data_IF_624239083113
#
_entry.id   IF_624239083113
#
_cell.length_a   1.000
_cell.length_b   1.000
_cell.length_c   1.000
_cell.angle_alpha   90.00
_cell.angle_beta   90.00
_cell.angle_gamma   90.00
#
_symmetry.space_group_name_H-M   'P 1'
#
loop_
_entity.id
_entity.type
_entity.pdbx_description
1 polymer ?
#
# COMPACT_ATOMS: atom_id res chain seq x y z
N UNK A 1 17.40 -10.62 14.52
CA UNK A 1 16.22 -9.89 13.59
C UNK A 1 16.99 -9.49 12.60
N UNK A 2 17.17 -10.16 11.50
CA UNK A 2 17.70 -9.51 10.09
C UNK A 2 17.06 -7.78 9.82
N UNK A 3 17.55 -6.64 10.14
CA UNK A 3 17.32 -5.35 9.37
C UNK A 3 17.13 -5.63 7.83
N UNK A 4 15.79 -6.10 6.95
CA UNK A 4 15.92 -6.16 5.91
C UNK A 4 15.87 -5.19 5.02
N UNK A 5 16.66 -4.96 4.74
CA UNK A 5 17.27 -3.92 3.83
C UNK A 5 16.93 -4.47 2.34
N UNK A 6 15.46 -4.36 1.98
CA UNK A 6 15.16 -4.48 0.70
C UNK A 6 15.78 -3.68 -0.41
N UNK A 7 16.69 -4.17 -1.27
CA UNK A 7 17.33 -3.36 -1.92
C UNK A 7 18.32 -1.90 -2.08
N UNK A 8 19.37 -2.02 -1.95
CA UNK A 8 20.24 -0.89 -1.76
C UNK A 8 19.05 0.53 -1.59
N UNK A 9 19.04 0.97 -0.02
CA UNK A 9 19.01 2.28 0.27
C UNK A 9 17.93 3.10 0.25
N UNK A 10 16.75 2.66 -0.78
CA UNK A 10 15.47 3.40 -1.37
C UNK A 10 14.48 3.14 0.14
N UNK A 11 14.29 4.34 0.84
CA UNK A 11 13.36 4.29 1.78
C UNK A 11 11.98 3.75 1.12
N UNK A 12 11.31 2.75 2.17
CA UNK A 12 9.91 2.12 1.68
C UNK A 12 8.82 3.24 1.36
N UNK A 13 9.35 4.72 2.36
CA UNK A 13 8.54 5.58 1.58
C UNK A 13 8.31 6.22 0.55
N UNK A 14 9.78 6.64 0.52
CA UNK A 14 10.05 6.77 -1.42
C UNK A 14 9.17 6.03 -2.58
N UNK A 15 9.15 4.70 -2.37
CA UNK A 15 8.45 3.83 -2.97
C UNK A 15 7.24 4.06 -3.34
N UNK A 16 6.55 4.40 -1.92
CA UNK A 16 4.96 4.75 -1.81
C UNK A 16 4.62 6.00 -2.36
N UNK A 17 5.61 7.26 -2.04
CA UNK A 17 5.61 8.51 -2.83
C UNK A 17 5.22 8.23 -4.61
N UNK A 18 6.16 7.52 -5.16
CA UNK A 18 6.17 7.28 -6.39
C UNK A 18 5.44 6.82 -7.26
N UNK A 19 4.47 5.55 -6.26
CA UNK A 19 3.67 5.37 -6.46
C UNK A 19 2.48 6.08 -6.92
N UNK A 20 1.98 6.69 -6.08
CA UNK A 20 0.85 7.70 -5.86
C UNK A 20 1.12 8.77 -6.80
N UNK A 21 2.87 9.23 -6.90
CA UNK A 21 2.49 9.87 -8.37
C UNK A 21 2.30 9.54 -9.71
N UNK A 22 2.79 8.58 -9.76
CA UNK A 22 2.83 7.91 -10.74
C UNK A 22 0.95 7.43 -10.81
N UNK A 23 0.33 7.08 -10.19
CA UNK A 23 -1.23 7.15 -10.36
C UNK A 23 -2.52 8.40 -10.11
N UNK A 24 -1.35 8.91 -9.66
CA UNK A 24 -2.06 10.73 -9.80
C UNK A 24 -1.82 11.29 -10.98
N UNK A 25 -0.64 10.69 -11.76
CA UNK A 25 -0.66 11.01 -13.01
C UNK A 25 -1.42 10.58 -14.46
N UNK A 26 -1.67 9.44 -14.35
CA UNK A 26 -2.22 8.26 -15.12
C UNK A 26 -3.89 8.63 -14.89
N UNK A 27 -4.09 8.68 -13.81
CA UNK A 27 -5.76 8.86 -13.31
C UNK A 27 -6.52 10.67 -13.85
N UNK A 28 -5.35 11.42 -13.39
CA UNK A 28 -5.50 12.78 -13.78
C UNK A 28 -5.25 12.78 -15.34
N UNK A 29 -4.54 12.22 -15.98
CA UNK A 29 -4.44 12.20 -17.49
C UNK A 29 -5.83 11.51 -18.50
N UNK A 30 -6.54 10.87 -17.68
CA UNK A 30 -7.17 9.56 -18.09
C UNK A 30 -8.75 10.65 -17.83
N UNK A 31 -8.50 11.35 -16.56
CA UNK A 31 -9.70 12.08 -16.36
C UNK A 31 -9.75 13.45 -17.36
N UNK A 32 -8.63 13.78 -17.58
CA UNK A 32 -8.42 15.01 -18.28
C UNK A 32 -8.90 14.39 -19.99
N UNK A 33 -8.56 13.28 -20.45
CA UNK A 33 -8.88 12.83 -21.23
C UNK A 33 -10.48 12.46 -21.71
N UNK A 34 -11.17 11.77 -20.70
CA UNK A 34 -12.46 11.30 -20.62
C UNK A 34 -13.64 13.17 -20.34
N UNK A 35 -13.10 13.80 -19.84
CA UNK A 35 -13.50 15.10 -19.81
C UNK A 35 -13.73 16.13 -21.62
N UNK A 36 -12.06 15.85 -21.67
CA UNK A 36 -11.67 16.74 -23.34
C UNK A 36 -12.64 15.35 -24.08
N UNK A 37 -13.00 14.41 -24.26
CA UNK A 37 -13.60 13.27 -25.05
C UNK A 37 -15.31 14.36 -25.28
N UNK A 38 -15.60 13.78 -23.95
CA UNK A 38 -17.24 14.44 -23.68
C UNK A 38 -17.37 15.49 -24.20
N UNK A 39 -16.47 16.77 -24.02
CA UNK A 39 -16.68 18.18 -24.45
C UNK A 39 -16.61 18.13 -26.09
N UNK A 40 -15.73 17.31 -26.58
CA UNK A 40 -15.97 17.25 -28.17
C UNK A 40 -16.42 16.57 -29.12
N UNK A 41 -17.64 15.72 -28.14
CA UNK A 41 -18.23 14.31 -28.81
C UNK A 41 -19.26 15.31 -29.44
N UNK A 42 -20.26 14.85 -30.77
CA UNK A 42 -21.47 15.13 -31.29
C UNK A 42 -22.03 14.62 -30.62
N UNK A 43 -23.50 16.22 -30.26
CA UNK A 43 -25.05 15.82 -29.63
C UNK A 43 -25.46 14.07 -29.47
N UNK A 44 -25.39 13.57 -30.68
CA UNK A 44 -26.09 12.20 -31.14
C UNK A 44 -25.81 11.27 -30.55
N UNK A 45 -24.23 11.44 -29.03
CA UNK A 45 -24.05 10.05 -28.82
C UNK A 45 -25.32 9.70 -27.86
N UNK A 46 -26.00 7.87 -27.69
CA UNK A 46 -26.69 7.64 -26.73
C UNK A 46 -26.43 7.74 -25.65
N UNK A 47 -27.41 8.26 -25.04
CA UNK A 47 -27.70 8.72 -23.46
C UNK A 47 -27.14 7.89 -22.50
N UNK A 48 -27.07 6.75 -22.96
CA UNK A 48 -26.71 5.75 -21.85
C UNK A 48 -24.60 5.88 -21.89
N UNK A 49 -24.14 5.92 -22.92
CA UNK A 49 -22.80 6.23 -23.21
C UNK A 49 -22.32 7.29 -22.44
N UNK A 50 -23.19 8.53 -22.39
CA UNK A 50 -23.05 9.45 -22.02
C UNK A 50 -23.01 9.69 -20.40
N UNK A 51 -23.89 8.83 -19.79
CA UNK A 51 -24.09 8.32 -18.70
C UNK A 51 -22.47 8.03 -18.05
N UNK A 52 -22.39 6.78 -18.62
CA UNK A 52 -21.06 6.01 -18.45
C UNK A 52 -20.15 6.52 -18.19
N UNK A 53 -19.88 7.15 -19.03
CA UNK A 53 -18.42 8.48 -19.27
C UNK A 53 -18.11 9.61 -18.54
N UNK A 54 -19.64 10.12 -17.89
CA UNK A 54 -19.86 10.69 -16.66
C UNK A 54 -19.28 10.16 -15.50
N UNK A 55 -19.94 9.34 -15.06
CA UNK A 55 -19.86 8.47 -13.92
C UNK A 55 -18.23 7.97 -14.20
N UNK A 56 -17.73 7.36 -15.22
CA UNK A 56 -16.17 6.74 -15.06
C UNK A 56 -15.50 8.75 -14.78
N UNK A 57 -15.76 9.69 -15.35
CA UNK A 57 -15.08 10.68 -15.04
C UNK A 57 -15.05 11.10 -13.78
N UNK A 58 -16.09 11.32 -13.16
CA UNK A 58 -16.35 11.08 -11.90
C UNK A 58 -15.12 10.23 -10.80
N UNK A 59 -15.43 9.43 -11.42
CA UNK A 59 -14.81 8.48 -10.69
C UNK A 59 -13.36 8.54 -10.79
N UNK A 60 -12.67 8.67 -11.40
CA UNK A 60 -11.14 9.15 -12.20
C UNK A 60 -10.72 10.45 -11.18
N UNK A 61 -11.41 10.98 -11.20
CA UNK A 61 -11.35 12.44 -10.11
C UNK A 61 -11.41 12.69 -8.78
N UNK A 62 -12.42 11.81 -8.70
CA UNK A 62 -12.20 11.04 -6.80
C UNK A 62 -10.99 9.91 -6.80
N UNK A 63 -10.36 9.27 -7.84
CA UNK A 63 -9.21 8.94 -7.87
C UNK A 63 -8.06 9.72 -7.56
N UNK A 64 -7.99 10.72 -8.43
CA UNK A 64 -7.09 11.68 -8.36
C UNK A 64 -7.16 12.40 -7.31
N UNK A 65 -7.98 12.75 -6.36
CA UNK A 65 -8.00 13.34 -4.85
C UNK A 65 -7.17 12.60 -3.94
N UNK A 66 -7.74 10.90 -3.97
CA UNK A 66 -7.38 10.09 -3.45
C UNK A 66 -5.79 9.96 -3.28
N UNK A 67 -5.17 9.68 -4.36
CA UNK A 67 -4.05 9.41 -4.84
C UNK A 67 -3.13 11.11 -3.67
N UNK A 68 -3.34 12.08 -4.19
CA UNK A 68 -3.03 13.25 -4.05
C UNK A 68 -3.07 13.49 -2.04
N UNK A 69 -4.34 12.81 -1.21
CA UNK A 69 -4.30 12.81 -0.11
C UNK A 69 -3.14 11.34 0.51
N UNK A 70 -3.22 10.19 -0.29
CA UNK A 70 -2.28 9.14 -0.31
C UNK A 70 -0.57 10.22 -0.08
N UNK A 71 -0.80 10.95 -0.80
CA UNK A 71 1.02 11.70 -1.13
C UNK A 71 0.84 12.67 0.28
N UNK A 72 -0.22 13.38 0.74
CA UNK A 72 0.15 14.17 1.47
C UNK A 72 0.44 13.20 2.94
N UNK A 73 -0.25 12.13 2.87
CA UNK A 73 0.28 11.38 4.09
C UNK A 73 1.41 10.81 4.70
N UNK A 74 2.08 10.53 2.99
CA UNK A 74 3.78 9.98 2.96
C UNK A 74 4.25 11.27 3.58
N UNK A 75 3.76 12.69 3.66
CA UNK A 75 4.50 13.78 4.53
C UNK A 75 4.41 13.77 5.75
N UNK A 76 3.01 13.56 6.67
CA UNK A 76 2.94 13.63 7.72
C UNK A 76 3.27 12.79 8.44
N UNK A 77 3.86 11.66 8.72
CA UNK A 77 4.52 11.34 9.74
C UNK A 77 3.58 10.68 11.25
N UNK A 78 2.21 10.53 10.73
CA UNK A 78 1.65 10.27 12.06
C UNK A 78 1.12 9.02 11.80
N UNK A 79 1.09 8.08 13.60
CA UNK A 79 0.65 6.66 13.42
C UNK A 79 -0.50 6.08 13.36
N UNK A 80 -1.60 7.62 14.06
CA UNK A 80 -2.97 7.19 14.82
C UNK A 80 -3.56 7.27 13.49
N UNK A 81 -3.21 8.28 12.44
CA UNK A 81 -4.32 8.35 11.21
C UNK A 81 -3.64 7.35 10.31
N UNK A 82 -2.41 6.42 10.41
CA UNK A 82 -2.23 5.27 9.48
C UNK A 82 -3.13 4.14 9.54
N UNK A 83 -3.12 4.01 10.45
CA UNK A 83 -4.25 3.24 10.79
C UNK A 83 -5.25 3.04 10.41
N UNK A 84 -6.28 4.14 10.45
CA UNK A 84 -7.48 4.22 10.05
C UNK A 84 -7.69 4.97 8.23
N UNK A 85 -6.35 5.39 7.68
CA UNK A 85 -5.85 5.51 6.83
C UNK A 85 -6.09 3.91 5.80
N UNK A 86 -5.16 3.14 6.20
CA UNK A 86 -4.90 1.56 6.19
C UNK A 86 -6.25 1.20 5.83
N UNK A 87 -7.22 1.28 6.71
CA UNK A 87 -8.65 0.69 6.43
C UNK A 87 -9.43 0.96 5.54
N UNK A 88 -9.65 2.49 5.18
CA UNK A 88 -10.14 3.41 3.96
C UNK A 88 -9.74 3.41 2.91
N UNK A 89 -8.28 3.00 2.79
CA UNK A 89 -7.58 2.40 1.62
C UNK A 89 -8.31 0.97 1.14
N UNK A 90 -8.31 0.39 2.29
CA UNK A 90 -8.28 -1.02 1.91
C UNK A 90 -10.22 -1.05 1.30
N UNK A 91 -10.76 -0.19 2.01
CA UNK A 91 -12.06 0.25 1.46
C UNK A 91 -12.66 0.05 0.10
N UNK A 92 -11.69 1.50 -0.53
CA UNK A 92 -11.44 2.25 -1.92
C UNK A 92 -10.78 1.21 -2.61
N UNK A 93 -9.61 0.86 -2.29
CA UNK A 93 -9.24 -0.65 -3.02
C UNK A 93 -10.22 -1.76 -3.75
N UNK A 94 -11.20 -1.73 -2.63
CA UNK A 94 -12.19 -3.31 -3.09
C UNK A 94 -13.21 -2.52 -4.13
N UNK A 95 -13.89 -1.38 -3.79
CA UNK A 95 -14.68 -0.63 -4.67
C UNK A 95 -13.98 -0.53 -6.12
N UNK A 96 -12.23 -0.41 -6.36
CA UNK A 96 -12.05 -0.29 -7.35
C UNK A 96 -11.98 -1.26 -8.05
N UNK A 97 -11.62 -2.88 -7.65
CA UNK A 97 -11.54 -3.47 -7.99
C UNK A 97 -12.85 -4.52 -9.03
N UNK A 98 -13.84 -3.95 -7.71
CA UNK A 98 -15.59 -4.07 -8.31
C UNK A 98 -15.38 -3.00 -9.31
N UNK A 99 -15.15 -1.74 -9.47
CA UNK A 99 -15.18 -1.22 -10.76
C UNK A 99 -14.69 -1.68 -11.93
N UNK A 100 -13.32 -1.99 -11.22
CA UNK A 100 -12.88 -2.10 -13.02
C UNK A 100 -13.29 -4.01 -13.48
N UNK A 101 -13.99 -4.55 -12.62
CA UNK A 101 -14.17 -6.03 -13.38
C UNK A 101 -15.71 -5.64 -13.48
N UNK A 102 -16.37 -4.17 -12.78
CA UNK A 102 -17.52 -4.35 -13.69
C UNK A 102 -17.50 -3.35 -14.94
N UNK A 103 -16.29 -2.83 -15.23
CA UNK A 103 -16.11 -2.01 -16.03
C UNK A 103 -15.73 -3.24 -16.99
N UNK A 104 -15.02 -3.99 -16.99
CA UNK A 104 -14.09 -5.26 -17.55
C UNK A 104 -15.11 -6.07 -18.07
N UNK A 105 -16.17 -6.53 -17.38
CA UNK A 105 -17.73 -7.22 -17.57
C UNK A 105 -18.51 -6.35 -18.98
N UNK A 106 -18.79 -5.34 -18.53
CA UNK A 106 -19.29 -4.35 -19.76
C UNK A 106 -18.70 -4.24 -21.30
N UNK A 107 -17.29 -4.22 -20.56
CA UNK A 107 -16.63 -3.95 -21.99
C UNK A 107 -16.66 -5.74 -23.03
N UNK A 108 -16.53 -6.89 -22.13
CA UNK A 108 -16.77 -8.25 -22.91
C UNK A 108 -18.10 -8.06 -23.00
N UNK A 109 -19.14 -7.53 -22.51
CA UNK A 109 -20.35 -8.06 -22.93
C UNK A 109 -20.65 -6.94 -24.51
N UNK A 110 -19.97 -6.11 -24.80
CA UNK A 110 -20.10 -5.25 -25.50
C UNK A 110 -19.71 -6.27 -26.75
N UNK A 111 -20.77 -6.08 -28.19
CA UNK A 111 -20.15 -6.74 -29.16
C UNK A 111 -19.21 -5.94 -29.88
N UNK A 112 -17.95 -7.17 -30.36
CA UNK A 112 -17.22 -5.90 -31.33
C UNK A 112 -17.34 -5.45 -32.38
N UNK A 113 -18.18 -5.64 -32.90
CA UNK A 113 -19.25 -5.57 -34.11
C UNK A 113 -19.90 -3.92 -34.76
N UNK A 114 -20.43 -3.47 -33.09
CA UNK A 114 -20.71 -2.39 -32.88
C UNK A 114 -19.76 -1.03 -33.02
N UNK A 115 -18.47 -1.55 -32.41
CA UNK A 115 -17.40 -0.53 -32.56
C UNK A 115 -16.49 -0.34 -33.55
N UNK A 116 -16.20 -1.41 -34.72
CA UNK A 116 -15.98 -1.91 -35.76
C UNK A 116 -16.93 -1.16 -37.21
N UNK A 117 -18.29 -1.12 -36.79
CA UNK A 117 -19.09 -0.30 -37.61
C UNK A 117 -18.37 1.19 -37.27
N UNK A 118 -18.76 1.70 -35.86
CA UNK A 118 -18.16 2.97 -35.71
C UNK A 118 -17.26 3.63 -36.14
N UNK A 119 -16.30 2.71 -36.17
CA UNK A 119 -14.96 3.25 -36.51
C UNK A 119 -14.89 3.01 -38.00
N UNK A 120 -15.51 2.27 -38.59
CA UNK A 120 -15.18 2.31 -40.56
C UNK A 120 -16.27 3.27 -41.03
N UNK A 121 -16.89 3.91 -40.54
CA UNK A 121 -17.87 4.54 -40.70
C UNK A 121 -18.05 4.77 -42.38
N UNK A 122 -18.77 3.62 -42.77
CA UNK A 122 -19.12 3.15 -43.96
C UNK A 122 -17.94 3.35 -45.02
N UNK A 123 -16.39 3.70 -44.47
CA UNK A 123 -14.85 3.60 -45.66
C UNK A 123 -15.22 2.11 -46.16
N UNK A 124 -14.83 2.35 -47.37
CA UNK A 124 -14.60 1.12 -48.18
C UNK A 124 -13.17 0.53 -48.15
N UNK A 125 -12.20 1.22 -47.67
CA UNK A 125 -10.80 1.55 -48.06
C UNK A 125 -10.20 -0.26 -46.75
N UNK A 126 -9.58 -0.98 -47.37
CA UNK A 126 -9.39 -2.24 -46.34
C UNK A 126 -7.89 -1.93 -45.71
N UNK A 127 -7.36 -0.71 -45.74
CA UNK A 127 -6.76 -0.04 -44.85
C UNK A 127 -7.03 0.38 -43.53
N UNK A 128 -8.09 1.02 -43.73
CA UNK A 128 -8.67 1.42 -42.61
C UNK A 128 -9.45 0.51 -41.65
N UNK A 129 -10.20 -0.69 -42.98
CA UNK A 129 -10.50 -1.54 -42.16
C UNK A 129 -9.64 -2.81 -40.76
N UNK A 130 -8.06 -2.80 -41.82
CA UNK A 130 -6.98 -3.58 -41.05
C UNK A 130 -6.59 -2.85 -39.99
N UNK A 131 -6.33 -1.04 -40.54
CA UNK A 131 -6.00 -0.36 -38.96
C UNK A 131 -7.32 -0.77 -38.07
N UNK A 132 -8.02 -0.70 -37.94
CA UNK A 132 -9.44 -0.55 -37.16
C UNK A 132 -9.55 -2.01 -36.57
N UNK A 133 -9.40 -3.28 -36.96
CA UNK A 133 -9.54 -4.35 -36.98
C UNK A 133 -7.75 -4.46 -36.00
N UNK A 134 -6.99 -4.41 -35.88
CA UNK A 134 -5.41 -4.35 -35.46
C UNK A 134 -5.63 -3.71 -33.84
N UNK A 135 -5.91 -2.10 -34.53
CA UNK A 135 -6.11 -1.17 -32.75
C UNK A 135 -7.13 -1.52 -31.99
N UNK A 136 -8.17 -1.94 -32.34
CA UNK A 136 -8.86 -2.93 -31.32
C UNK A 136 -8.05 -4.41 -30.82
N UNK A 137 -7.59 -5.43 -31.44
CA UNK A 137 -6.80 -6.51 -31.08
C UNK A 137 -6.19 -5.52 -29.65
N UNK A 138 -5.18 -4.91 -29.82
CA UNK A 138 -4.10 -4.16 -29.59
C UNK A 138 -4.76 -3.41 -28.17
N UNK A 139 -5.71 -3.30 -28.39
CA UNK A 139 -6.69 -2.07 -27.26
C UNK A 139 -6.87 -3.06 -26.44
N UNK A 140 -7.74 -4.42 -26.72
CA UNK A 140 -8.25 -5.20 -25.68
C UNK A 140 -7.17 -5.86 -24.96
N UNK A 141 -5.65 -6.14 -25.53
CA UNK A 141 -4.78 -6.51 -24.89
C UNK A 141 -4.34 -5.82 -23.79
N UNK A 142 -3.86 -4.66 -24.05
CA UNK A 142 -3.89 -3.54 -23.67
C UNK A 142 -4.46 -2.72 -22.38
N UNK A 143 -6.07 -2.87 -22.45
CA UNK A 143 -6.86 -2.75 -21.24
C UNK A 143 -6.51 -3.67 -20.54
N UNK A 144 -6.93 -5.14 -20.69
CA UNK A 144 -7.12 -6.54 -19.71
C UNK A 144 -5.24 -5.96 -18.78
N UNK A 145 -4.07 -5.96 -19.51
CA UNK A 145 -2.81 -5.74 -19.04
C UNK A 145 -2.41 -4.74 -18.03
N UNK A 146 -3.22 -3.55 -18.47
CA UNK A 146 -2.74 -1.98 -17.80
C UNK A 146 -3.93 -2.45 -16.44
N UNK A 147 -5.32 -3.20 -16.39
CA UNK A 147 -6.18 -3.10 -15.18
C UNK A 147 -5.43 -4.47 -14.28
N UNK A 148 -4.52 -5.57 -14.71
CA UNK A 148 -3.56 -6.36 -14.20
C UNK A 148 -2.46 -5.75 -13.30
N UNK A 149 -1.56 -5.15 -14.11
CA UNK A 149 -0.74 -4.03 -13.66
C UNK A 149 -1.20 -3.03 -12.25
N UNK A 150 -2.18 -2.42 -12.76
CA UNK A 150 -3.02 -1.48 -11.94
C UNK A 150 -3.33 -1.71 -10.89
N UNK A 151 -3.74 -3.47 -10.59
CA UNK A 151 -4.00 -4.60 -9.64
C UNK A 151 -3.29 -4.68 -8.68
N UNK A 152 -2.40 -4.84 -9.49
CA UNK A 152 -0.72 -5.69 -9.40
C UNK A 152 0.08 -4.14 -8.06
N UNK A 153 0.20 -3.11 -8.78
CA UNK A 153 0.77 -1.88 -8.16
C UNK A 153 -0.20 -1.63 -6.64
N UNK A 154 -1.56 -1.49 -7.08
CA UNK A 154 -2.13 -1.39 -5.30
C UNK A 154 -2.06 -2.43 -4.63
N UNK A 155 -2.39 -3.52 -4.78
CA UNK A 155 -1.87 -4.79 -3.70
C UNK A 155 -0.76 -4.77 -3.02
N UNK A 156 0.19 -4.43 -4.02
CA UNK A 156 1.49 -4.50 -3.06
C UNK A 156 1.34 -3.21 -2.34
N UNK A 157 0.90 -2.10 -2.19
CA UNK A 157 0.82 -0.84 -1.93
C UNK A 157 -0.06 -1.27 -0.34
N UNK A 158 -0.77 -1.84 -0.52
CA UNK A 158 -1.95 -2.45 1.29
C UNK A 158 -0.69 -3.30 1.72
N UNK A 159 -0.01 -4.41 0.80
CA UNK A 159 0.98 -5.11 1.47
C UNK A 159 2.29 -4.59 2.26
N UNK A 160 2.56 -3.35 1.77
CA UNK A 160 3.62 -2.43 2.29
C UNK A 160 2.90 -1.76 3.51
N UNK A 161 1.41 -1.42 3.50
CA UNK A 161 0.88 -0.25 3.85
C UNK A 161 1.05 -1.44 6.10
N UNK A 162 0.47 -2.75 5.61
CA UNK A 162 -0.15 -3.90 6.40
C UNK A 162 1.35 -4.11 7.21
N UNK A 163 2.07 -4.54 6.21
CA UNK A 163 3.63 -4.54 6.88
C UNK A 163 3.94 -3.55 7.79
N UNK A 164 3.85 -2.61 7.31
CA UNK A 164 4.45 -1.26 8.17
C UNK A 164 3.42 -0.92 9.63
N UNK A 165 2.35 -0.96 9.57
CA UNK A 165 1.43 -1.09 10.47
C UNK A 165 1.74 -2.60 11.64
N UNK A 166 2.07 -3.90 11.16
CA UNK A 166 2.70 -4.53 12.30
C UNK A 166 4.24 -3.93 13.09
N UNK A 167 5.20 -3.79 11.82
CA UNK A 167 5.72 -2.92 12.49
C UNK A 167 6.13 -1.87 13.73
N UNK A 168 5.17 -1.19 13.23
CA UNK A 168 5.15 0.05 14.33
C UNK A 168 3.85 -0.34 15.53
N UNK A 169 3.60 -1.09 15.52
CA UNK A 169 2.43 -1.90 16.62
C UNK A 169 3.75 -2.19 17.64
N UNK A 170 4.28 -3.23 17.09
CA UNK A 170 5.53 -4.35 17.71
C UNK A 170 6.58 -2.84 18.28
N UNK A 171 7.52 -2.19 17.79
CA UNK A 171 7.74 -0.91 18.08
C UNK A 171 7.22 -0.23 19.15
N UNK A 172 5.55 -0.08 19.43
CA UNK A 172 4.82 0.89 20.38
C UNK A 172 4.96 -0.12 21.31
N UNK A 173 4.67 -1.67 21.37
CA UNK A 173 4.49 -2.81 22.07
C UNK A 173 5.83 -2.38 23.24
N UNK A 174 6.87 -2.34 21.79
CA UNK A 174 8.31 -2.66 22.97
C UNK A 174 8.33 -1.26 24.33
N UNK A 175 8.25 -0.44 23.08
CA UNK A 175 8.41 1.25 23.77
C UNK A 175 7.39 1.19 25.02
N UNK A 176 6.08 0.98 25.41
CA UNK A 176 5.28 0.48 26.47
C UNK A 176 6.05 -0.56 27.05
N UNK A 177 6.33 -1.37 26.70
CA UNK A 177 6.82 -2.62 27.80
C UNK A 177 8.21 -2.61 28.62
N UNK A 178 8.79 -1.24 27.64
CA UNK A 178 10.36 -0.83 28.92
C UNK A 178 9.00 0.28 29.63
N UNK A 179 9.40 0.06 30.85
CA UNK A 179 8.73 1.60 31.61
C UNK A 179 10.38 2.27 31.50
N UNK A 180 10.08 2.94 30.65
CA UNK A 180 11.10 3.97 30.56
C UNK A 180 10.14 5.01 32.06
N UNK A 181 10.79 4.55 33.05
CA UNK A 181 10.15 5.26 34.48
C UNK A 181 11.14 6.63 34.49
N UNK A 182 10.37 7.87 33.86
CA UNK A 182 10.86 8.86 33.76
C UNK A 182 11.11 9.33 35.16
N UNK A 183 11.27 8.78 36.06
CA UNK A 183 11.64 8.93 37.16
C UNK A 183 13.05 8.39 37.28
N UNK A 184 14.10 7.85 36.45
CA UNK A 184 15.38 8.19 36.40
C UNK A 184 15.99 9.16 36.28
N UNK A 185 15.88 10.14 37.44
CA UNK A 185 16.79 10.83 37.43
C UNK A 185 17.88 10.54 37.25
N UNK A 186 18.33 10.98 36.24
CA UNK A 186 19.97 10.96 35.70
C UNK A 186 20.67 12.10 37.09
N UNK A 187 20.86 11.41 38.36
CA UNK A 187 21.99 12.43 38.96
C UNK A 187 22.87 12.33 38.08
N UNK A 188 23.02 13.76 37.75
CA UNK A 188 24.44 13.76 37.21
C UNK A 188 25.54 14.15 38.28
N UNK A 189 26.27 12.47 38.72
CA UNK A 189 26.82 12.93 40.28
C UNK A 189 28.00 13.32 38.90
N UNK A 190 28.20 14.54 39.39
CA UNK A 190 29.26 15.49 38.84
C UNK A 190 31.10 15.04 38.33
N UNK A 191 30.46 14.35 37.62
CA UNK A 191 32.30 13.77 37.09
C UNK A 191 32.18 14.59 36.37
N UNK A 192 33.63 15.04 36.34
CA UNK A 192 34.38 15.83 35.42
C UNK A 192 34.90 14.76 34.55
N UNK A 193 34.35 14.94 33.25
CA UNK A 193 34.48 14.41 31.98
C UNK A 193 35.73 14.07 31.27
N UNK A 194 36.54 13.55 31.93
CA UNK A 194 38.36 13.16 31.38
C UNK A 194 38.94 12.26 31.28
N UNK A 195 37.63 10.52 32.17
CA UNK A 195 38.38 9.11 32.43
C UNK A 195 37.98 8.23 31.63
N UNK A 196 37.18 8.91 30.09
CA UNK A 196 36.66 8.17 29.08
C UNK A 196 37.36 6.95 28.57
N UNK A 197 39.06 7.11 28.69
CA UNK A 197 39.83 6.34 27.62
C UNK A 197 40.87 5.68 28.32
N UNK A 198 40.59 5.04 29.89
CA UNK A 198 41.59 4.55 30.19
C UNK A 198 40.92 3.71 31.27
N UNK A 199 39.47 3.89 31.62
CA UNK A 199 38.89 2.86 32.50
C UNK A 199 39.31 1.44 32.55
N UNK A 200 39.93 0.60 33.54
CA UNK A 200 39.71 -1.03 33.78
C UNK A 200 38.22 -1.55 33.88
N UNK A 201 38.17 -2.93 33.15
CA UNK A 201 36.84 -3.68 33.52
C UNK A 201 35.78 -2.88 33.79
N UNK A 202 34.91 -2.55 32.59
CA UNK A 202 33.38 -1.77 33.29
C UNK A 202 32.98 -3.56 33.77
N UNK A 203 32.61 -3.87 34.68
CA UNK A 203 31.81 -4.74 35.13
C UNK A 203 30.65 -4.30 35.11
N UNK A 204 30.04 -4.80 33.84
CA UNK A 204 28.36 -4.58 33.80
C UNK A 204 27.75 -5.01 35.05
N UNK A 205 26.59 -3.94 35.22
CA UNK A 205 25.88 -4.22 36.50
C UNK A 205 24.93 -5.49 36.92
N UNK A 206 24.59 -6.07 35.62
CA UNK A 206 23.90 -7.35 36.01
C UNK A 206 25.19 -8.30 35.92
N UNK A 207 26.39 -8.69 35.58
CA UNK A 207 27.31 -9.23 35.87
C UNK A 207 27.71 -10.06 37.69
N UNK A 208 27.51 -8.56 38.12
CA UNK A 208 27.54 -9.21 39.17
C UNK A 208 26.13 -10.31 40.20
N UNK A 209 26.23 -11.48 40.58
CA UNK A 209 25.36 -12.15 41.11
C UNK A 209 24.55 -11.48 41.93
N UNK A 210 24.58 -10.42 42.94
CA UNK A 210 23.62 -9.49 43.62
C UNK A 210 22.71 -9.09 42.96
N UNK A 211 22.90 -8.67 41.73
CA UNK A 211 22.43 -7.82 40.96
C UNK A 211 21.40 -8.62 39.69
N UNK A 212 21.91 -9.84 39.72
CA UNK A 212 21.66 -10.90 38.43
C UNK A 212 20.00 -11.25 38.93
N UNK A 213 19.33 -11.39 36.78
CA UNK A 213 17.57 -11.45 37.46
C UNK A 213 17.85 -12.37 37.83
N UNK A 214 16.94 -12.73 39.12
CA UNK A 214 16.48 -13.98 39.94
C UNK A 214 17.49 -14.21 41.51
N UNK A 215 18.24 -13.62 41.55
CA UNK A 215 18.65 -13.43 42.94
C UNK A 215 17.87 -13.39 44.20
N UNK A 216 16.97 -12.28 43.87
CA UNK A 216 15.92 -12.24 44.77
C UNK A 216 14.53 -12.77 44.86
N UNK A 217 14.59 -13.52 43.64
CA UNK A 217 12.85 -14.50 43.40
C UNK A 217 12.96 -15.78 43.85
N UNK A 218 12.33 -16.24 44.23
CA UNK A 218 11.76 -17.57 44.99
C UNK A 218 12.24 -18.56 44.00
N UNK A 219 12.84 -19.70 44.04
CA UNK A 219 13.64 -20.79 43.37
C UNK A 219 12.55 -21.31 42.23
N UNK A 220 12.79 -21.47 41.33
CA UNK A 220 11.43 -21.81 40.52
C UNK A 220 12.33 -23.07 40.18
N UNK A 221 11.07 -23.86 40.66
CA UNK A 221 11.10 -25.84 41.04
C UNK A 221 9.97 -25.89 39.62
N UNK A 222 10.82 -26.43 38.61
CA UNK A 222 10.27 -26.82 37.22
C UNK A 222 9.17 -27.85 38.22
N UNK A 223 8.09 -27.91 37.44
CA UNK A 223 6.80 -29.05 38.04
C UNK A 223 7.06 -29.97 37.50
N UNK A 224 7.27 -31.20 38.09
CA UNK A 224 7.46 -32.72 37.50
C UNK A 224 6.94 -32.91 36.74
N UNK A 225 7.63 -33.38 35.48
CA UNK A 225 7.67 -34.00 33.83
C UNK A 225 6.18 -35.25 34.58
N UNK A 226 4.80 -34.26 34.01
CA UNK A 226 4.03 -35.40 34.08
C UNK A 226 4.08 -36.55 33.29
N UNK A 227 4.00 -37.62 33.62
CA UNK A 227 4.13 -39.13 33.27
C UNK A 227 3.19 -38.81 32.09
N UNK A 228 3.40 -39.26 30.67
CA UNK A 228 2.70 -39.43 29.67
C UNK A 228 1.89 -40.55 30.06
N UNK A 229 0.21 -40.43 30.11
CA UNK A 229 -0.83 -41.35 29.85
C UNK A 229 -0.59 -42.10 28.63
N UNK A 230 0.07 -42.71 28.20
CA UNK A 230 -0.22 -44.35 26.53
C UNK A 230 -1.87 -44.35 26.73
N UNK A 231 -2.55 -43.76 26.02
CA UNK A 231 -3.89 -44.21 25.26
C UNK A 231 -3.93 -44.96 24.19
N UNK A 232 -3.16 -46.42 24.27
CA UNK A 232 -3.95 -46.91 23.45
C UNK A 232 -5.33 -47.31 22.66
N UNK A 233 -5.52 -46.57 21.78
CA UNK A 233 -6.49 -47.24 21.13
C UNK A 233 -6.59 -46.67 19.13
#
# INVERSE_FOLDING_TARGET
MAAHHFCCCLPLRLGAFLISLFQFLLSGIAAAALWYGLAHWPSDVSAKLKGATVGAGVYYTILALAAFIGFIGTIRRSIKMLSTYSFWLGWALGLQIALDAFLLYAYFTTPREDLVRNCVKDSTDQNVINSCNSAFNVGKGAMIGGVVVNLLIQAYAVYIVSSYGKKLELEHAWTSNVPLDAGYKYVATGRASTEGLTAPHYTYPYADGSNSFGHSGAQYDPPAPHAHHAQNV
#
